data_IF_246511480858
#
_entry.id   IF_246511480858
#
_cell.length_a   1.000
_cell.length_b   1.000
_cell.length_c   1.000
_cell.angle_alpha   90.00
_cell.angle_beta   90.00
_cell.angle_gamma   90.00
#
_symmetry.space_group_name_H-M   'P 1'
#
loop_
_entity.id
_entity.type
_entity.pdbx_description
1 polymer ?
#
# COMPACT_ATOMS: atom_id res chain seq x y z
N UNK A 1 21.87 25.77 18.81
CA UNK A 1 21.26 25.73 17.05
C UNK A 1 22.91 25.65 15.91
N UNK A 2 23.91 25.98 16.65
CA UNK A 2 24.96 25.52 15.65
C UNK A 2 25.66 24.20 15.28
N UNK A 3 24.49 23.31 16.36
CA UNK A 3 24.80 21.60 15.67
C UNK A 3 24.60 21.19 14.58
N UNK A 4 23.67 22.34 13.74
CA UNK A 4 23.01 21.71 12.40
C UNK A 4 23.27 22.48 11.72
N UNK A 5 24.00 23.39 11.40
CA UNK A 5 25.50 24.38 10.51
C UNK A 5 25.93 23.27 10.57
N UNK A 6 27.20 22.38 10.97
CA UNK A 6 27.98 21.70 10.96
C UNK A 6 28.02 20.30 10.09
N UNK A 7 26.31 19.78 9.63
CA UNK A 7 25.95 18.67 9.24
C UNK A 7 26.35 18.89 7.58
N UNK A 8 26.59 17.72 6.88
CA UNK A 8 26.71 17.50 5.73
C UNK A 8 25.23 18.01 4.66
N UNK A 9 25.05 18.70 4.01
CA UNK A 9 23.84 18.81 3.29
C UNK A 9 23.31 17.48 2.98
N UNK A 10 24.01 16.52 2.25
CA UNK A 10 22.68 15.47 2.18
C UNK A 10 21.98 14.69 3.88
N UNK A 11 22.81 14.99 4.97
CA UNK A 11 22.39 14.46 5.55
C UNK A 11 21.15 15.50 6.45
N UNK A 12 21.34 16.53 6.23
CA UNK A 12 20.24 17.50 6.52
C UNK A 12 19.00 17.03 5.57
N UNK A 13 19.16 17.04 3.83
CA UNK A 13 18.61 16.47 3.27
C UNK A 13 17.47 15.49 3.57
N UNK A 14 18.49 14.17 3.89
CA UNK A 14 18.07 13.18 4.14
C UNK A 14 16.97 13.16 5.75
N UNK A 15 17.14 13.95 6.73
CA UNK A 15 16.17 14.45 8.02
C UNK A 15 15.11 15.31 7.61
N UNK A 16 15.08 16.02 6.29
CA UNK A 16 14.16 16.86 5.99
C UNK A 16 13.05 15.78 5.39
N UNK A 17 13.45 14.65 4.42
CA UNK A 17 12.86 13.81 3.99
C UNK A 17 11.70 12.76 4.50
N UNK A 18 13.30 11.84 5.65
CA UNK A 18 12.51 11.45 6.96
C UNK A 18 11.49 11.88 7.83
N UNK A 19 11.71 13.08 8.36
CA UNK A 19 10.37 14.05 9.07
C UNK A 19 9.21 14.36 7.94
N UNK A 20 9.93 14.93 6.35
CA UNK A 20 8.56 14.86 5.73
C UNK A 20 7.38 13.61 5.73
N UNK A 21 8.12 12.24 5.24
CA UNK A 21 7.38 10.87 5.25
C UNK A 21 6.66 10.92 6.37
N UNK A 22 7.45 11.31 7.81
CA UNK A 22 7.12 10.68 9.22
C UNK A 22 5.75 11.48 9.13
N UNK A 23 5.51 12.69 8.76
CA UNK A 23 4.39 13.63 9.30
C UNK A 23 3.31 13.33 8.54
N UNK A 24 3.57 12.82 7.27
CA UNK A 24 2.62 12.58 6.15
C UNK A 24 1.73 11.29 6.93
N UNK A 25 2.60 10.59 7.18
CA UNK A 25 2.22 8.96 7.03
C UNK A 25 1.43 9.04 8.90
N UNK A 26 1.78 9.39 9.59
CA UNK A 26 1.32 9.53 11.16
C UNK A 26 -0.41 9.66 11.45
N UNK A 27 -0.91 10.95 10.57
CA UNK A 27 -2.26 11.00 10.86
C UNK A 27 -2.51 9.59 10.39
N UNK A 28 -2.80 8.92 8.90
CA UNK A 28 -3.03 7.86 8.28
C UNK A 28 -2.76 6.36 9.26
N UNK A 29 -1.77 6.47 9.53
CA UNK A 29 -1.50 5.04 10.43
C UNK A 29 -2.11 5.37 11.76
N UNK A 30 -2.50 6.58 12.21
CA UNK A 30 -3.48 6.39 13.50
C UNK A 30 -5.39 6.34 13.13
N UNK A 31 -5.73 6.93 12.00
CA UNK A 31 -6.86 6.19 11.31
C UNK A 31 -6.71 5.22 11.51
N UNK A 32 -5.96 4.72 10.55
CA UNK A 32 -6.36 3.58 10.28
C UNK A 32 -5.88 2.51 11.92
N UNK A 33 -5.47 2.77 12.51
CA UNK A 33 -4.81 2.07 13.84
C UNK A 33 -6.69 2.41 15.01
N UNK A 34 -6.82 3.24 14.56
CA UNK A 34 -8.17 4.03 14.98
C UNK A 34 -9.86 3.03 14.51
N UNK A 35 -9.85 3.04 13.16
CA UNK A 35 -10.38 1.84 12.27
C UNK A 35 -10.39 0.42 12.20
N UNK A 36 -9.26 -0.21 12.75
CA UNK A 36 -9.12 -1.23 12.72
C UNK A 36 -9.08 -1.71 14.53
N UNK A 37 -9.03 -0.55 15.73
CA UNK A 37 -9.95 -0.74 16.89
C UNK A 37 -11.23 -0.93 16.83
N UNK A 38 -11.61 0.62 15.98
CA UNK A 38 -13.23 0.00 15.82
C UNK A 38 -13.76 -1.77 14.88
N UNK A 39 -12.70 -2.04 14.31
CA UNK A 39 -13.38 -3.37 13.69
C UNK A 39 -13.17 -4.32 14.91
N UNK A 40 -11.86 -4.41 15.33
CA UNK A 40 -11.70 -5.27 16.52
C UNK A 40 -12.91 -4.99 17.80
N UNK A 41 -13.76 -4.39 18.10
CA UNK A 41 -15.09 -4.26 18.94
C UNK A 41 -16.41 -4.14 18.14
N UNK A 42 -16.23 -3.61 16.98
CA UNK A 42 -17.93 -4.00 16.83
C UNK A 42 -17.96 -4.94 15.39
N UNK A 43 -17.02 -5.26 15.18
CA UNK A 43 -17.09 -6.68 13.74
C UNK A 43 -17.14 -7.84 14.00
N UNK A 44 -17.38 -8.46 14.12
CA UNK A 44 -18.02 -10.02 14.09
C UNK A 44 -17.98 -10.78 12.94
N UNK A 45 -17.28 -11.84 13.15
CA UNK A 45 -17.46 -12.83 11.52
C UNK A 45 -19.12 -12.74 11.05
N UNK A 46 -19.72 -12.78 12.30
CA UNK A 46 -21.38 -13.43 11.60
C UNK A 46 -21.56 -12.04 10.71
N UNK A 47 -21.41 -10.93 10.98
CA UNK A 47 -21.56 -9.47 10.58
C UNK A 47 -21.01 -9.28 8.90
N UNK A 48 -19.35 -9.98 9.03
CA UNK A 48 -18.95 -10.02 7.79
C UNK A 48 -19.66 -11.47 6.67
N UNK A 49 -20.06 -12.68 7.47
CA UNK A 49 -20.50 -13.17 6.53
C UNK A 49 -21.63 -12.54 6.01
N UNK A 50 -23.04 -11.85 6.30
CA UNK A 50 -23.85 -11.37 6.29
C UNK A 50 -23.73 -10.25 5.02
N UNK A 51 -22.36 -9.64 5.22
CA UNK A 51 -22.36 -8.35 4.16
C UNK A 51 -21.68 -8.64 3.05
N UNK A 52 -21.07 -9.95 3.63
CA UNK A 52 -20.18 -10.41 2.01
C UNK A 52 -20.99 -10.75 0.94
N UNK A 53 -20.85 -10.60 -0.24
CA UNK A 53 -21.19 -11.58 -1.14
C UNK A 53 -20.97 -13.36 -0.90
N UNK A 54 -22.64 -13.78 -1.00
CA UNK A 54 -22.26 -15.44 -1.34
C UNK A 54 -21.08 -16.06 -2.20
N UNK A 55 -21.12 -15.52 -3.32
CA UNK A 55 -20.43 -15.71 -4.53
C UNK A 55 -18.65 -15.31 -4.51
N UNK A 56 -17.97 -16.09 -4.86
CA UNK A 56 -16.54 -16.13 -4.32
C UNK A 56 -15.90 -14.90 -4.99
N UNK A 57 -16.38 -14.80 -6.53
CA UNK A 57 -16.26 -13.72 -7.55
C UNK A 57 -16.76 -12.32 -7.13
N UNK A 58 -17.70 -12.82 -6.20
CA UNK A 58 -18.54 -11.73 -5.78
C UNK A 58 -17.70 -10.62 -4.81
N UNK A 59 -17.56 -11.63 -4.09
CA UNK A 59 -16.12 -11.23 -2.91
C UNK A 59 -15.42 -10.70 -3.39
N UNK A 60 -14.52 -10.90 -4.21
CA UNK A 60 -13.41 -10.20 -5.48
C UNK A 60 -13.31 -9.17 -5.73
N UNK A 61 -14.44 -9.23 -5.96
CA UNK A 61 -15.09 -7.82 -6.78
C UNK A 61 -15.15 -6.77 -5.45
N UNK A 62 -15.69 -7.21 -4.42
CA UNK A 62 -16.31 -6.12 -3.21
C UNK A 62 -14.68 -6.10 -2.45
N UNK A 63 -14.18 -6.87 -2.60
CA UNK A 63 -12.39 -5.96 -1.98
C UNK A 63 -11.92 -5.28 -2.78
N UNK A 64 -12.24 -5.35 -4.47
CA UNK A 64 -11.57 -4.39 -5.41
C UNK A 64 -12.15 -3.55 -5.19
N UNK A 65 -13.48 -2.98 -4.89
CA UNK A 65 -13.96 -1.60 -5.32
C UNK A 65 -14.16 -0.98 -3.95
N UNK A 66 -14.26 -1.85 -2.51
CA UNK A 66 -14.74 -1.32 -1.58
C UNK A 66 -13.15 -0.24 -1.21
N UNK A 67 -11.93 0.02 -1.93
CA UNK A 67 -11.05 0.33 -2.05
C UNK A 67 -10.96 2.13 -2.29
N UNK A 68 -11.95 1.73 -3.17
CA UNK A 68 -12.45 3.27 -3.59
C UNK A 68 -13.09 4.24 -2.83
N UNK A 69 -13.40 3.41 -1.30
CA UNK A 69 -14.75 4.18 -0.43
C UNK A 69 -13.55 4.70 1.14
N UNK A 70 -12.31 4.23 0.65
CA UNK A 70 -11.43 4.23 1.96
C UNK A 70 -10.39 5.28 1.61
N UNK A 71 -10.43 6.65 2.46
CA UNK A 71 -9.78 7.68 2.23
C UNK A 71 -8.17 7.33 2.95
N UNK A 72 -7.33 6.05 2.23
CA UNK A 72 -6.41 5.51 3.77
C UNK A 72 -5.23 5.76 2.58
N UNK A 73 -4.18 5.84 3.38
CA UNK A 73 -2.39 5.93 2.76
C UNK A 73 -2.36 4.16 2.72
N UNK A 74 -1.40 4.01 2.21
CA UNK A 74 -0.84 2.58 2.35
C UNK A 74 -0.40 1.56 3.42
N UNK A 75 0.38 2.99 4.12
CA UNK A 75 0.90 3.04 5.40
C UNK A 75 -0.28 2.54 6.56
N UNK A 76 -1.66 2.96 6.65
CA UNK A 76 -2.81 2.73 7.35
C UNK A 76 -3.61 1.50 6.78
N UNK A 77 -3.36 0.90 5.89
CA UNK A 77 -4.48 -0.06 5.16
C UNK A 77 -4.15 -1.81 6.03
N UNK A 78 -2.41 -1.38 5.68
CA UNK A 78 -2.26 -3.00 6.07
C UNK A 78 -2.95 -3.61 7.65
N UNK A 79 -3.10 -2.49 8.84
CA UNK A 79 -3.57 -2.51 10.37
C UNK A 79 -4.79 -3.60 10.17
N UNK A 80 -5.86 -2.76 9.18
CA UNK A 80 -7.01 -2.67 8.89
C UNK A 80 -7.24 -4.48 8.01
N UNK A 81 -6.29 -4.45 7.55
CA UNK A 81 -6.53 -5.84 6.78
C UNK A 81 -6.03 -7.13 7.64
N UNK A 82 -4.84 -6.64 8.34
CA UNK A 82 -4.91 -7.87 9.38
C UNK A 82 -5.97 -8.46 10.34
N UNK A 83 -6.75 -6.95 10.84
CA UNK A 83 -7.64 -7.22 11.87
C UNK A 83 -9.01 -7.81 10.95
N UNK A 84 -8.89 -7.83 9.36
CA UNK A 84 -9.99 -8.59 8.76
C UNK A 84 -9.86 -10.06 8.79
N UNK A 85 -8.45 -10.35 8.57
CA UNK A 85 -8.26 -11.53 8.27
C UNK A 85 -8.51 -11.96 9.62
N UNK A 86 -7.88 -11.95 10.76
CA UNK A 86 -8.75 -12.16 12.11
C UNK A 86 -9.90 -12.55 12.41
N UNK A 87 -11.20 -11.70 11.54
CA UNK A 87 -12.08 -11.41 11.70
C UNK A 87 -12.81 -13.02 10.44
N UNK A 88 -11.78 -13.18 10.16
CA UNK A 88 -12.31 -15.01 9.07
C UNK A 88 -12.95 -13.87 7.50
N UNK A 89 -12.40 -12.91 7.49
CA UNK A 89 -12.64 -12.34 6.24
C UNK A 89 -11.93 -13.02 5.20
N UNK A 90 -12.05 -13.82 3.87
CA UNK A 90 -11.28 -14.45 3.39
C UNK A 90 -10.00 -13.81 2.93
N UNK A 91 -9.25 -13.97 2.51
CA UNK A 91 -7.92 -13.94 1.94
C UNK A 91 -8.17 -13.29 0.64
N UNK A 92 -8.87 -13.92 -0.08
CA UNK A 92 -9.04 -13.31 -1.50
C UNK A 92 -9.62 -12.41 -1.77
N UNK A 93 -10.32 -11.50 -0.68
CA UNK A 93 -11.39 -10.50 -0.31
C UNK A 93 -10.34 -9.35 0.29
N UNK A 94 -9.81 -9.59 1.42
CA UNK A 94 -8.73 -8.73 1.91
C UNK A 94 -7.69 -8.20 0.81
N UNK A 95 -7.10 -9.25 -0.07
CA UNK A 95 -5.38 -8.88 -0.47
C UNK A 95 -5.96 -8.07 -1.92
N UNK A 96 -7.25 -8.04 -2.39
CA UNK A 96 -7.32 -7.00 -3.39
C UNK A 96 -7.69 -5.96 -2.82
N UNK A 97 -8.40 -5.36 -1.81
CA UNK A 97 -8.45 -4.22 -1.07
C UNK A 97 -7.10 -3.87 -0.64
N UNK A 98 -5.99 -4.38 -0.05
CA UNK A 98 -4.91 -3.87 0.29
C UNK A 98 -4.40 -3.59 -0.89
N UNK A 99 -4.51 -4.30 -2.08
CA UNK A 99 -3.76 -3.63 -3.10
C UNK A 99 -4.55 -2.15 -3.87
N UNK A 100 -5.84 -2.42 -3.77
CA UNK A 100 -6.68 -0.82 -4.99
C UNK A 100 -7.01 -0.05 -3.67
N UNK A 101 -7.06 0.10 -2.12
CA UNK A 101 -7.31 0.96 -1.72
C UNK A 101 -6.04 2.57 -1.67
N UNK A 102 -4.82 1.97 -1.57
CA UNK A 102 -4.18 3.28 -2.26
C UNK A 102 -3.71 3.76 -3.52
N UNK A 103 -4.31 3.58 -4.46
CA UNK A 103 -4.56 3.88 -5.72
C UNK A 103 -5.71 4.25 -6.48
N UNK A 104 -6.84 3.26 -6.54
CA UNK A 104 -8.08 4.01 -6.20
C UNK A 104 -8.94 5.52 -5.62
N UNK A 105 -8.22 5.88 -4.25
CA UNK A 105 -8.73 6.66 -3.78
C UNK A 105 -8.52 8.23 -4.60
N UNK A 106 -9.78 8.56 -4.32
CA UNK A 106 -10.13 10.16 -4.68
C UNK A 106 -9.24 10.51 -4.63
N UNK A 107 -8.22 10.96 -3.76
CA UNK A 107 -7.19 11.71 -3.38
C UNK A 107 -5.78 11.71 -4.14
N UNK A 108 -5.75 10.77 -4.78
CA UNK A 108 -5.05 9.82 -5.36
C UNK A 108 -5.38 9.78 -7.01
N UNK A 109 -6.12 9.64 -7.05
CA UNK A 109 -6.61 10.24 -8.44
C UNK A 109 -6.62 11.62 -9.02
N UNK A 110 -7.24 12.50 -7.98
CA UNK A 110 -7.04 13.71 -8.18
C UNK A 110 -5.57 14.37 -8.67
N UNK A 111 -4.20 13.79 -7.45
CA UNK A 111 -3.37 14.40 -7.81
C UNK A 111 -2.75 13.76 -8.90
N UNK A 112 -3.17 12.39 -9.24
CA UNK A 112 -2.85 11.56 -10.87
C UNK A 112 -2.92 13.02 -11.96
N UNK A 113 -4.21 13.17 -11.64
CA UNK A 113 -4.83 14.32 -12.62
C UNK A 113 -4.28 15.27 -12.88
N UNK A 114 -4.26 16.16 -11.56
CA UNK A 114 -3.20 17.80 -11.80
C UNK A 114 -1.99 17.34 -12.24
N UNK A 115 -1.36 16.21 -12.05
CA UNK A 115 0.32 16.02 -12.42
C UNK A 115 0.40 15.91 -13.37
N UNK A 116 -0.24 15.09 -14.08
CA UNK A 116 -0.25 15.11 -15.70
C UNK A 116 -1.24 15.79 -16.51
N UNK A 117 -1.34 17.20 -16.05
CA UNK A 117 -2.06 18.39 -16.86
C UNK A 117 -3.34 17.73 -17.35
N UNK A 118 -4.06 16.96 -16.47
CA UNK A 118 -5.75 17.16 -16.65
C UNK A 118 -5.92 16.03 -17.19
N UNK A 119 -4.73 15.17 -17.71
CA UNK A 119 -4.69 13.81 -18.39
C UNK A 119 -6.02 12.62 -17.82
N UNK A 120 -7.14 12.44 -18.40
CA UNK A 120 -8.03 11.99 -17.87
C UNK A 120 -7.48 10.40 -17.90
N UNK A 121 -6.55 10.17 -19.19
CA UNK A 121 -6.49 8.70 -19.45
C UNK A 121 -5.07 8.07 -18.80
N UNK A 122 -4.64 8.95 -17.52
CA UNK A 122 -3.77 8.39 -16.99
C UNK A 122 -4.24 8.23 -15.68
N UNK A 123 -5.15 8.56 -15.29
CA UNK A 123 -5.95 8.38 -14.03
C UNK A 123 -6.35 6.80 -14.46
N UNK A 124 -7.29 7.12 -15.45
CA UNK A 124 -8.38 5.56 -16.34
C UNK A 124 -7.08 4.32 -16.38
N UNK A 125 -5.83 4.86 -16.70
CA UNK A 125 -5.27 3.62 -16.86
C UNK A 125 -4.53 3.19 -15.49
N UNK A 126 -4.34 3.96 -14.47
CA UNK A 126 -3.80 3.32 -12.83
C UNK A 126 -4.49 3.16 -12.38
N UNK A 127 -5.83 3.68 -12.54
CA UNK A 127 -7.02 2.71 -11.39
C UNK A 127 -7.53 1.24 -12.18
N UNK A 128 -7.56 1.33 -13.48
CA UNK A 128 -7.12 0.10 -14.52
C UNK A 128 -6.26 -1.05 -13.76
N UNK A 129 -4.90 -0.85 -14.06
CA UNK A 129 -4.09 -1.46 -13.75
C UNK A 129 -4.16 -1.71 -12.13
N UNK A 130 -4.69 -1.04 -11.13
CA UNK A 130 -4.92 -1.57 -9.78
C UNK A 130 -6.12 -2.47 -9.65
N UNK A 131 -6.88 -2.54 -10.78
CA UNK A 131 -8.58 -3.28 -10.86
C UNK A 131 -7.92 -4.55 -11.24
N UNK A 132 -7.21 -4.71 -11.90
CA UNK A 132 -6.78 -5.84 -13.23
C UNK A 132 -5.67 -6.75 -12.30
N UNK A 133 -4.68 -6.17 -11.57
CA UNK A 133 -3.58 -6.71 -10.29
C UNK A 133 -4.54 -7.75 -9.26
N UNK A 134 -5.61 -6.51 -8.63
CA UNK A 134 -6.21 -6.84 -7.67
C UNK A 134 -6.85 -7.98 -7.67
N UNK A 135 -8.04 -8.14 -9.15
CA UNK A 135 -8.51 -9.35 -9.54
C UNK A 135 -8.04 -10.64 -10.10
N UNK A 136 -6.82 -9.95 -10.42
CA UNK A 136 -5.52 -11.42 -10.50
C UNK A 136 -5.32 -12.12 -9.27
N UNK A 137 -4.85 -10.92 -8.16
CA UNK A 137 -4.83 -11.43 -6.91
C UNK A 137 -5.79 -12.14 -5.99
N UNK A 138 -6.61 -11.62 -6.62
CA UNK A 138 -7.89 -12.66 -5.68
C UNK A 138 -8.60 -13.47 -6.57
N UNK A 139 -8.53 -13.73 -7.69
CA UNK A 139 -8.25 -14.88 -8.10
C UNK A 139 -7.44 -16.06 -8.09
N UNK A 140 -6.63 -15.57 -7.95
CA UNK A 140 -5.05 -16.78 -7.42
C UNK A 140 -5.02 -16.74 -6.39
N UNK A 141 -5.33 -16.18 -5.23
CA UNK A 141 -5.88 -16.64 -3.94
C UNK A 141 -6.93 -17.21 -3.63
N UNK A 142 -8.31 -17.05 -4.19
CA UNK A 142 -9.68 -17.53 -4.00
C UNK A 142 -9.12 -19.19 -4.80
N UNK A 143 -8.59 -19.31 -5.72
CA UNK A 143 -8.38 -20.93 -6.06
C UNK A 143 -7.59 -21.62 -6.24
N UNK A 144 -6.04 -20.99 -6.18
CA UNK A 144 -4.86 -21.61 -5.69
C UNK A 144 -4.44 -21.23 -4.15
N UNK A 145 -4.68 -20.59 -3.44
CA UNK A 145 -4.36 -20.68 -2.01
C UNK A 145 -4.99 -20.96 -1.03
N UNK A 146 -4.90 -21.94 -0.19
CA UNK A 146 -5.84 -22.57 0.97
C UNK A 146 -5.29 -22.29 2.23
N UNK A 147 -3.86 -22.02 1.98
CA UNK A 147 -3.07 -21.79 3.53
C UNK A 147 -3.82 -20.25 4.34
N UNK A 148 -3.61 -20.03 5.71
CA UNK A 148 -3.26 -19.03 6.21
C UNK A 148 -2.62 -18.26 5.52
N UNK A 149 -2.55 -16.80 5.29
CA UNK A 149 -1.52 -16.12 4.91
C UNK A 149 -0.45 -15.06 6.33
N UNK A 150 -1.81 -15.25 7.21
CA UNK A 150 -1.59 -14.66 8.35
C UNK A 150 -0.15 -15.51 9.15
N UNK A 151 0.52 -15.28 9.76
CA UNK A 151 1.49 -15.72 11.38
C UNK A 151 0.70 -16.32 12.15
N UNK A 152 0.68 -17.63 12.10
CA UNK A 152 0.05 -18.09 13.96
C UNK A 152 0.53 -17.14 15.27
N UNK A 153 1.65 -16.34 14.99
CA UNK A 153 2.34 -16.46 16.40
C UNK A 153 2.30 -15.50 17.30
N UNK A 154 0.99 -14.77 16.82
CA UNK A 154 0.83 -13.65 18.02
C UNK A 154 -0.59 -14.10 18.77
N UNK A 155 -0.19 -14.16 19.87
CA UNK A 155 -1.03 -14.88 20.85
C UNK A 155 -2.64 -14.85 20.66
N UNK A 156 -3.00 -15.97 20.91
CA UNK A 156 -3.74 -16.71 20.72
C UNK A 156 -5.28 -15.98 21.33
N UNK A 157 -5.84 -15.04 20.33
CA UNK A 157 -6.76 -13.61 20.90
C UNK A 157 -8.02 -14.55 21.28
N UNK A 158 -8.15 -14.77 22.32
CA UNK A 158 -9.53 -15.18 22.99
C UNK A 158 -10.79 -14.27 22.35
N UNK A 159 -11.53 -15.03 21.86
CA UNK A 159 -12.47 -13.96 21.20
C UNK A 159 -12.49 -13.24 22.64
N UNK A 160 -12.34 -11.96 22.57
CA UNK A 160 -12.59 -11.08 23.63
C UNK A 160 -14.49 -10.75 23.28
N UNK A 161 -15.37 -11.17 23.68
CA UNK A 161 -16.46 -11.14 23.73
C UNK A 161 -17.17 -10.08 24.44
N UNK A 162 -16.73 -8.19 23.81
CA UNK A 162 -17.19 -7.64 23.95
C UNK A 162 -18.42 -6.87 24.45
N UNK A 163 -19.34 -7.95 24.53
CA UNK A 163 -20.98 -7.80 24.15
C UNK A 163 -21.45 -7.51 25.57
N UNK A 164 -20.86 -8.21 26.82
CA UNK A 164 -20.86 -7.20 27.90
C UNK A 164 -20.62 -6.38 28.43
N UNK A 165 -19.82 -5.58 27.56
CA UNK A 165 -19.43 -4.05 28.25
C UNK A 165 -20.27 -2.89 27.67
N UNK A 166 -20.12 -2.21 28.63
CA UNK A 166 -20.44 -0.91 28.51
C UNK A 166 -20.13 0.12 27.51
N UNK A 167 -21.43 1.20 26.73
CA UNK A 167 -20.86 1.96 25.63
C UNK A 167 -19.67 2.84 25.67
N UNK A 168 -19.26 3.39 26.99
CA UNK A 168 -18.10 3.87 27.61
C UNK A 168 -16.69 2.95 27.53
N UNK A 169 -16.74 1.73 27.74
CA UNK A 169 -15.80 0.79 27.87
C UNK A 169 -15.73 -0.42 26.47
N UNK A 170 -16.56 0.18 25.67
CA UNK A 170 -15.87 -0.25 24.16
C UNK A 170 -15.64 0.89 23.54
N UNK A 171 -16.12 1.76 23.99
CA UNK A 171 -15.09 3.06 23.24
C UNK A 171 -13.52 3.28 23.67
N UNK A 172 -13.25 2.86 24.91
CA UNK A 172 -12.16 3.16 25.67
C UNK A 172 -11.13 1.67 25.48
N UNK A 173 -11.36 0.53 25.15
CA UNK A 173 -11.22 -0.77 24.32
C UNK A 173 -10.80 -0.37 23.17
N UNK A 174 -11.66 0.58 22.18
CA UNK A 174 -10.71 0.53 20.35
C UNK A 174 -10.03 1.87 21.03
N UNK A 175 -10.26 2.28 21.81
CA UNK A 175 -8.68 3.49 21.82
C UNK A 175 -7.18 2.88 22.69
N UNK A 176 -7.64 1.95 23.01
CA UNK A 176 -6.29 0.71 23.81
C UNK A 176 -5.93 0.24 22.24
N UNK A 177 -6.82 -0.55 21.83
CA UNK A 177 -6.47 -1.31 20.50
C UNK A 177 -5.48 -0.56 19.45
N UNK A 178 -5.88 0.91 19.60
CA UNK A 178 -5.73 1.81 18.55
C UNK A 178 -4.03 2.41 18.88
N UNK A 179 -3.91 2.27 20.40
CA UNK A 179 -2.99 2.79 20.34
C UNK A 179 -1.93 1.93 20.51
N UNK A 180 -1.89 0.70 21.03
CA UNK A 180 -0.98 -0.55 20.69
C UNK A 180 -0.73 -1.59 19.45
N UNK A 181 -1.95 -0.85 18.30
CA UNK A 181 -1.62 -1.13 17.00
C UNK A 181 -0.94 -0.27 16.31
N UNK A 182 -0.93 1.06 16.96
CA UNK A 182 -0.24 2.45 16.60
C UNK A 182 1.21 2.45 16.63
N UNK A 183 1.76 2.15 17.62
CA UNK A 183 3.21 1.99 18.22
C UNK A 183 3.88 0.54 17.66
N UNK A 184 2.96 -0.64 17.78
CA UNK A 184 3.57 -1.65 16.52
C UNK A 184 3.59 -1.13 15.13
N UNK A 185 2.78 -0.72 14.72
CA UNK A 185 3.12 0.15 13.40
C UNK A 185 4.17 0.86 13.02
N UNK A 186 4.05 1.90 13.93
CA UNK A 186 5.10 3.01 14.21
C UNK A 186 6.80 2.59 14.13
N UNK A 187 6.97 1.86 15.27
CA UNK A 187 8.23 0.90 14.75
C UNK A 187 8.95 0.81 13.37
N UNK A 188 7.71 -0.08 12.55
CA UNK A 188 8.28 -0.43 11.51
C UNK A 188 8.52 0.87 10.24
N UNK A 189 7.28 1.32 10.83
CA UNK A 189 7.34 3.12 9.50
C UNK A 189 8.55 4.02 9.79
N UNK A 190 8.88 3.94 11.26
CA UNK A 190 10.26 4.85 11.33
C UNK A 190 11.44 4.11 10.54
N UNK A 191 11.43 2.83 10.60
CA UNK A 191 12.47 2.13 9.86
C UNK A 191 12.45 1.58 8.62
N UNK A 192 11.05 2.53 8.10
CA UNK A 192 10.95 2.12 6.42
C UNK A 192 11.21 3.62 6.12
N UNK A 193 10.78 4.96 6.68
CA UNK A 193 11.15 6.16 6.26
C UNK A 193 12.86 6.41 6.70
N UNK A 194 13.23 5.82 7.26
CA UNK A 194 14.59 6.08 7.53
C UNK A 194 15.27 5.41 6.47
N UNK A 195 15.44 4.35 5.77
CA UNK A 195 15.70 3.35 4.79
C UNK A 195 15.55 4.16 3.21
N UNK A 196 14.12 4.78 3.50
CA UNK A 196 13.62 5.43 2.40
C UNK A 196 13.94 6.86 2.19
N UNK A 197 14.45 7.74 3.13
CA UNK A 197 14.95 8.77 3.06
C UNK A 197 16.57 8.92 2.83
N UNK A 198 17.25 8.16 3.26
CA UNK A 198 18.93 7.50 2.59
C UNK A 198 18.96 7.21 1.34
N UNK A 199 17.69 6.58 0.48
CA UNK A 199 17.82 5.51 -0.69
C UNK A 199 17.53 7.26 -1.56
N UNK A 200 16.83 7.79 -1.23
CA UNK A 200 16.39 9.33 -1.76
C UNK A 200 17.46 10.23 -2.02
N UNK A 201 18.24 10.36 -1.33
CA UNK A 201 19.57 11.10 -0.99
C UNK A 201 20.83 10.88 -1.59
N UNK A 202 20.64 9.45 -1.85
CA UNK A 202 21.99 8.79 -2.58
C UNK A 202 21.93 8.11 -3.64
N UNK A 203 20.36 7.47 -4.12
CA UNK A 203 20.14 7.65 -5.22
C UNK A 203 19.66 8.38 -6.66
N UNK A 204 20.53 8.67 -7.10
CA UNK A 204 20.69 9.87 -7.76
C UNK A 204 19.68 9.22 -9.43
N UNK A 205 18.80 9.80 -9.56
CA UNK A 205 17.76 9.61 -10.96
C UNK A 205 17.99 9.94 -11.45
N UNK A 206 19.16 10.33 -12.15
CA UNK A 206 20.75 11.05 -13.16
C UNK A 206 21.06 9.19 -13.82
N UNK A 207 21.36 8.71 -13.13
CA UNK A 207 21.89 7.00 -13.33
C UNK A 207 20.93 6.04 -13.69
N UNK A 208 19.62 6.34 -14.32
CA UNK A 208 18.63 5.74 -14.06
C UNK A 208 18.58 5.88 -16.11
N UNK A 209 18.42 7.25 -16.33
CA UNK A 209 18.36 7.88 -17.60
C UNK A 209 19.17 7.46 -18.61
N UNK A 210 20.85 7.01 -18.41
CA UNK A 210 21.72 6.52 -19.40
C UNK A 210 21.62 5.10 -18.98
N UNK A 211 20.75 4.45 -18.64
CA UNK A 211 20.67 2.91 -18.44
C UNK A 211 19.15 2.14 -19.49
N UNK A 212 18.39 3.22 -20.14
CA UNK A 212 17.14 2.69 -21.20
C UNK A 212 17.60 2.39 -22.22
N UNK A 213 18.55 1.82 -22.76
CA UNK A 213 18.15 1.00 -24.07
C UNK A 213 17.17 0.14 -24.65
N UNK A 214 16.40 -0.15 -23.66
CA UNK A 214 15.41 -0.92 -24.30
C UNK A 214 13.99 -0.49 -23.81
N UNK A 215 12.63 -0.51 -24.22
CA UNK A 215 11.28 -0.04 -23.63
C UNK A 215 11.08 -0.69 -21.98
N UNK A 216 11.06 -2.39 -22.60
CA UNK A 216 11.39 -3.24 -21.18
C UNK A 216 12.37 -2.92 -20.03
N UNK A 217 13.43 -2.16 -20.37
CA UNK A 217 14.24 -2.43 -19.28
C UNK A 217 13.80 -1.07 -18.60
N UNK A 218 13.19 -0.23 -19.87
CA UNK A 218 13.04 1.57 -19.01
C UNK A 218 11.56 0.78 -17.86
N UNK A 219 10.56 -0.08 -18.41
CA UNK A 219 9.83 -0.50 -17.17
C UNK A 219 10.28 -0.90 -16.38
N UNK A 220 11.05 -1.73 -16.56
CA UNK A 220 11.78 -2.76 -14.96
C UNK A 220 12.59 -1.95 -14.39
N UNK A 221 13.27 -0.69 -14.45
CA UNK A 221 14.36 -0.17 -14.13
C UNK A 221 13.08 1.00 -13.15
N UNK A 222 11.77 1.60 -13.70
CA UNK A 222 11.33 2.60 -13.07
C UNK A 222 10.44 2.10 -12.09
N UNK A 223 9.81 0.26 -12.27
CA UNK A 223 9.37 -0.22 -10.86
C UNK A 223 10.44 -1.01 -10.29
N UNK A 224 11.98 -0.85 -10.06
CA UNK A 224 13.11 -0.57 -9.30
C UNK A 224 12.78 0.67 -8.96
N UNK A 225 13.09 1.43 -9.44
CA UNK A 225 12.86 3.03 -8.64
C UNK A 225 11.86 3.15 -7.45
N UNK A 226 10.85 3.10 -8.31
CA UNK A 226 9.19 3.29 -7.92
C UNK A 226 9.58 2.49 -6.47
N UNK A 227 10.37 1.17 -6.22
CA UNK A 227 9.94 0.78 -5.04
C UNK A 227 11.21 0.69 -3.94
N UNK A 228 12.64 1.61 -4.51
CA UNK A 228 13.44 2.21 -3.40
C UNK A 228 13.25 3.50 -3.26
N UNK A 229 12.37 4.18 -4.17
CA UNK A 229 11.89 5.63 -3.33
C UNK A 229 10.91 5.05 -2.18
N UNK A 230 10.26 4.44 -2.53
CA UNK A 230 9.24 4.19 -1.44
C UNK A 230 7.68 5.29 -0.95
N UNK A 231 7.95 6.04 -2.15
CA UNK A 231 7.30 7.54 -1.62
C UNK A 231 5.77 7.01 -1.30
N UNK A 232 4.71 8.83 -1.27
CA UNK A 232 3.61 8.21 -1.06
C UNK A 232 2.69 8.34 -2.10
N UNK A 233 1.61 7.49 -2.58
CA UNK A 233 1.35 7.62 -3.70
C UNK A 233 0.36 9.03 -4.59
N UNK A 234 0.59 10.09 -3.70
CA UNK A 234 0.35 11.36 -4.33
C UNK A 234 1.98 11.54 -4.94
N UNK A 235 2.46 11.84 -4.06
CA UNK A 235 4.10 12.22 -4.29
C UNK A 235 4.31 11.64 -5.71
N UNK A 236 3.89 9.82 -5.40
CA UNK A 236 4.92 9.29 -7.24
C UNK A 236 3.86 9.73 -8.35
N UNK A 237 3.02 10.43 -8.04
CA UNK A 237 1.89 11.10 -9.81
C UNK A 237 3.06 12.60 -9.86
N UNK A 238 3.74 13.43 -9.19
CA UNK A 238 4.41 14.35 -9.20
C UNK A 238 5.70 14.31 -9.98
N UNK A 239 6.33 12.96 -9.34
CA UNK A 239 7.69 12.07 -9.38
C UNK A 239 7.31 11.72 -11.30
N UNK A 240 6.29 10.37 -11.62
CA UNK A 240 6.42 10.08 -12.30
C UNK A 240 6.07 11.50 -13.82
N UNK A 241 5.50 12.50 -13.52
CA UNK A 241 4.91 13.32 -14.44
C UNK A 241 6.43 13.82 -15.15
N UNK A 242 7.46 14.19 -14.02
CA UNK A 242 8.18 14.59 -14.44
C UNK A 242 9.27 14.01 -15.84
N UNK A 243 9.17 12.56 -14.97
CA UNK A 243 9.88 11.31 -15.82
C UNK A 243 9.47 10.90 -16.86
N UNK A 244 8.06 11.50 -17.52
CA UNK A 244 7.01 10.99 -18.88
C UNK A 244 8.03 11.45 -20.28
N UNK A 245 8.51 12.82 -19.95
CA UNK A 245 9.55 13.25 -20.92
C UNK A 245 10.85 12.23 -21.35
N UNK A 246 11.59 11.69 -20.35
CA UNK A 246 12.82 11.28 -20.45
C UNK A 246 12.15 10.04 -20.72
N UNK A 247 11.77 8.63 -20.14
CA UNK A 247 11.50 7.35 -20.39
C UNK A 247 9.83 6.89 -20.68
N UNK A 248 9.46 7.69 -20.97
CA UNK A 248 8.23 7.72 -22.07
C UNK A 248 7.06 7.31 -21.16
N UNK A 249 5.92 6.84 -21.82
CA UNK A 249 4.19 6.52 -20.77
C UNK A 249 3.92 5.36 -20.04
N UNK A 250 4.29 3.96 -20.94
CA UNK A 250 4.15 3.01 -19.96
C UNK A 250 5.30 2.93 -19.20
N UNK A 251 6.63 2.96 -19.15
CA UNK A 251 7.35 3.04 -17.68
C UNK A 251 6.76 4.02 -16.85
N UNK A 252 6.47 5.02 -16.79
CA UNK A 252 6.18 5.96 -15.93
C UNK A 252 4.93 5.17 -15.24
N UNK A 253 3.71 4.86 -16.15
CA UNK A 253 2.28 3.77 -15.91
C UNK A 253 2.88 2.67 -14.43
N UNK A 254 3.84 2.31 -15.17
CA UNK A 254 4.55 0.50 -14.46
C UNK A 254 5.01 1.42 -12.85
N UNK A 255 5.41 2.39 -12.93
CA UNK A 255 6.06 2.82 -11.96
C UNK A 255 4.71 3.33 -10.87
N UNK A 256 3.43 4.42 -11.43
CA UNK A 256 2.41 4.48 -10.71
C UNK A 256 1.36 3.74 -10.20
N UNK A 257 2.01 2.36 -10.56
CA UNK A 257 0.76 1.71 -10.32
C UNK A 257 1.47 0.55 -9.18
N UNK A 258 2.82 0.06 -9.51
CA UNK A 258 3.37 -0.43 -8.68
C UNK A 258 3.86 -0.15 -6.78
N UNK A 259 4.19 1.46 -7.26
CA UNK A 259 4.44 2.17 -5.98
C UNK A 259 4.07 2.09 -4.49
N UNK A 260 2.67 2.61 -4.87
CA UNK A 260 1.73 2.04 -3.49
C UNK A 260 1.16 0.54 -3.42
N UNK A 261 1.53 -0.49 -4.38
CA UNK A 261 1.60 -2.02 -3.81
C UNK A 261 2.64 -2.63 -3.03
N UNK A 262 4.04 -2.26 -3.75
CA UNK A 262 4.87 -2.53 -3.35
C UNK A 262 5.93 -1.81 -2.92
N UNK A 263 6.59 -1.31 -2.09
CA UNK A 263 7.44 -0.25 -1.02
C UNK A 263 8.06 -0.90 0.09
N UNK A 264 9.30 -0.27 0.36
CA UNK A 264 10.21 -0.73 1.32
C UNK A 264 9.37 -0.99 2.67
N UNK A 265 8.76 0.58 3.48
CA UNK A 265 7.91 0.54 4.03
C UNK A 265 6.21 -0.81 4.31
N UNK A 266 5.96 -0.84 3.78
CA UNK A 266 4.68 -1.45 3.69
C UNK A 266 5.07 -3.34 3.68
N UNK A 267 6.36 -3.62 3.15
CA UNK A 267 7.42 -4.65 3.12
C UNK A 267 7.48 -5.25 4.11
N UNK A 268 8.33 -4.05 5.13
CA UNK A 268 8.72 -4.35 6.37
C UNK A 268 7.41 -4.48 7.40
N UNK A 269 6.10 -3.91 7.43
CA UNK A 269 4.93 -3.86 7.76
C UNK A 269 4.40 -5.30 7.59
N UNK A 270 4.10 -5.32 6.60
CA UNK A 270 3.57 -6.97 6.26
C UNK A 270 4.10 -7.91 6.61
N UNK A 271 5.40 -8.04 6.66
CA UNK A 271 6.28 -8.81 7.49
C UNK A 271 5.86 -9.05 8.86
N UNK A 272 5.51 -7.98 9.44
CA UNK A 272 4.78 -8.13 10.92
C UNK A 272 3.76 -9.40 11.03
N UNK A 273 2.76 -8.78 10.21
CA UNK A 273 1.76 -9.98 9.73
C UNK A 273 1.59 -11.41 9.38
N UNK A 274 1.84 -11.29 8.16
CA UNK A 274 1.87 -11.85 6.87
C UNK A 274 3.16 -12.61 6.51
N UNK A 275 2.85 -14.25 6.91
CA UNK A 275 3.79 -15.19 6.36
C UNK A 275 4.76 -14.84 4.77
N UNK A 276 6.13 -14.52 5.36
CA UNK A 276 7.44 -14.21 4.22
C UNK A 276 7.31 -15.15 2.82
N UNK A 277 6.59 -16.26 2.81
CA UNK A 277 6.34 -17.09 1.68
C UNK A 277 5.03 -16.20 1.39
N UNK A 278 4.24 -16.32 2.17
CA UNK A 278 3.12 -15.11 1.25
C UNK A 278 3.74 -13.96 0.12
N UNK A 279 4.38 -13.15 0.89
CA UNK A 279 4.90 -11.77 0.61
C UNK A 279 5.79 -12.11 -0.71
N UNK A 280 6.37 -12.88 -0.97
CA UNK A 280 7.38 -13.23 -2.25
C UNK A 280 5.97 -13.67 -3.43
N UNK A 281 5.30 -14.54 -2.93
CA UNK A 281 4.19 -14.98 -4.20
C UNK A 281 3.24 -13.46 -4.24
N UNK A 282 2.92 -12.56 -3.58
CA UNK A 282 2.51 -11.23 -3.72
C UNK A 282 3.24 -10.47 -4.43
N UNK A 283 4.78 -10.03 -3.94
CA UNK A 283 5.68 -9.25 -4.74
C UNK A 283 5.69 -10.00 -6.08
N UNK A 284 6.07 -11.20 -7.04
CA UNK A 284 5.79 -11.94 -7.59
C UNK A 284 5.09 -11.34 -9.10
N UNK A 285 3.70 -12.33 -8.29
CA UNK A 285 2.72 -11.71 -8.88
C UNK A 285 2.52 -10.70 -9.33
N UNK A 286 2.43 -9.31 -8.62
CA UNK A 286 2.59 -7.93 -8.77
C UNK A 286 2.93 -7.61 -9.72
N UNK A 287 4.54 -7.54 -9.41
CA UNK A 287 5.80 -7.29 -10.38
C UNK A 287 5.51 -8.15 -12.17
N UNK A 288 4.94 -9.41 -12.01
CA UNK A 288 4.89 -9.54 -13.54
C UNK A 288 3.44 -9.05 -14.01
N UNK A 289 2.94 -8.93 -12.98
CA UNK A 289 1.19 -8.17 -13.46
C UNK A 289 1.59 -7.04 -13.92
N UNK A 290 2.31 -6.15 -13.21
CA UNK A 290 2.53 -4.32 -13.33
C UNK A 290 3.35 -4.44 -14.76
N UNK A 291 4.66 -5.50 -15.24
CA UNK A 291 5.64 -5.47 -16.30
C UNK A 291 4.37 -5.80 -17.64
N UNK A 292 3.35 -6.66 -17.65
CA UNK A 292 2.61 -7.34 -18.66
C UNK A 292 1.92 -6.20 -18.81
N UNK A 293 0.88 -5.41 -17.67
CA UNK A 293 0.04 -4.34 -17.81
C UNK A 293 0.77 -3.42 -18.57
N UNK A 294 2.06 -2.96 -18.31
CA UNK A 294 2.93 -1.76 -18.41
C UNK A 294 3.21 -1.94 -20.45
N UNK A 295 3.92 -3.20 -20.28
CA UNK A 295 4.03 -3.19 -21.79
C UNK A 295 3.02 -3.42 -23.06
N UNK A 296 1.85 -3.75 -22.40
CA UNK A 296 0.58 -4.36 -23.43
C UNK A 296 0.11 -2.68 -23.29
N UNK A 297 0.28 -1.70 -22.32
CA UNK A 297 -0.46 -0.53 -22.76
C UNK A 297 0.63 0.28 -23.69
N UNK A 298 2.41 0.30 -23.46
CA UNK A 298 3.15 0.81 -24.05
C UNK A 298 3.02 0.32 -25.81
N UNK A 299 2.67 -0.99 -25.99
CA UNK A 299 2.55 -1.20 -27.26
C UNK A 299 1.08 -0.68 -28.22
N UNK A 300 0.36 -0.74 -27.38
CA UNK A 300 -1.02 -0.27 -27.74
C UNK A 300 -1.11 1.27 -28.05
N UNK A 301 -0.05 2.22 -27.69
CA UNK A 301 -0.17 3.46 -27.39
C UNK A 301 1.07 3.68 -28.36
#
# INVERSE_FOLDING_TARGET
>A
MTLFQSLPSSVLQAGAIFLSIIIEALPFVLIGSIISGAIEVYVTPEKVYTFLPKNRLGRIFFGTFIGFLFPSCECGIVPIINRFLEKKVPSYTAVPFLVTAPIINPIVLFSTYSAFGNSIQMVLLRALGAILIATILGIFLGFFWEESIQKENRLACHEHDFSHLSKGQKILQVFIQAIDEFFDMGRYLVFGCLFASIVQVYVPTRILTSISATPLLAIVLLMVLSFLLSLCSEADAFIGSSLLSSFGFAPVLAFLVIGPMLDVKNLLMMKNYLKTRFIWHFMTIVTLVVLVYSYLVGVML
#
